data_IF_091016174328
#
_entry.id   IF_091016174328
#
_cell.length_a   1.000
_cell.length_b   1.000
_cell.length_c   1.000
_cell.angle_alpha   90.00
_cell.angle_beta   90.00
_cell.angle_gamma   90.00
#
_symmetry.space_group_name_H-M   'P 1'
#
loop_
_entity.id
_entity.type
_entity.pdbx_description
1 polymer ?
#
# COMPACT_ATOMS: atom_id res chain seq x y z
N UNK A 1 13.94 26.33 12.01
CA UNK A 1 12.63 26.77 12.30
C UNK A 1 11.65 26.08 13.46
N UNK A 2 11.19 27.11 14.03
CA UNK A 2 10.85 26.97 15.51
C UNK A 2 9.38 26.60 15.41
N UNK A 3 8.79 26.71 14.62
CA UNK A 3 7.37 26.87 14.82
C UNK A 3 6.90 25.00 13.89
N UNK A 4 6.01 24.16 15.17
CA UNK A 4 5.61 22.88 14.12
C UNK A 4 4.57 23.33 13.47
N UNK A 5 3.50 24.02 13.62
CA UNK A 5 1.96 24.56 12.51
C UNK A 5 2.61 25.13 11.23
N UNK A 6 4.01 25.66 11.05
CA UNK A 6 4.61 26.04 10.30
C UNK A 6 5.17 25.07 9.53
N UNK A 7 5.82 23.66 9.83
CA UNK A 7 6.35 22.86 9.62
C UNK A 7 5.07 21.90 8.87
N UNK A 8 4.04 21.98 9.43
CA UNK A 8 3.14 21.06 9.04
C UNK A 8 2.18 21.78 7.50
N UNK A 9 2.31 23.17 8.01
CA UNK A 9 2.14 24.38 6.44
C UNK A 9 2.80 23.54 5.49
N UNK A 10 4.13 24.10 5.27
CA UNK A 10 4.89 24.00 4.99
C UNK A 10 4.79 22.34 3.89
N UNK A 11 4.86 21.07 4.75
CA UNK A 11 4.94 20.02 4.03
C UNK A 11 3.81 19.71 2.85
N UNK A 12 2.57 20.11 3.51
CA UNK A 12 1.01 20.21 3.04
C UNK A 12 1.42 20.85 1.51
N UNK A 13 1.68 22.03 1.93
CA UNK A 13 1.85 23.14 0.32
C UNK A 13 2.91 22.32 -0.58
N UNK A 14 3.97 21.70 0.23
CA UNK A 14 5.05 21.03 -1.09
C UNK A 14 3.99 19.96 -1.66
N UNK A 15 3.27 18.93 -1.03
CA UNK A 15 2.43 17.89 -1.35
C UNK A 15 1.31 18.26 -2.40
N UNK A 16 0.22 19.52 -1.72
CA UNK A 16 -0.57 19.38 -2.84
C UNK A 16 -0.22 20.68 -4.34
N UNK A 17 1.44 20.33 -4.14
CA UNK A 17 1.74 21.26 -5.30
C UNK A 17 2.04 20.07 -6.55
N UNK A 18 2.14 18.51 -5.44
CA UNK A 18 2.84 17.53 -6.49
C UNK A 18 1.28 17.03 -7.09
N UNK A 19 1.79 16.49 -8.77
CA UNK A 19 0.64 15.52 -8.99
C UNK A 19 0.29 14.74 -8.08
N UNK A 20 -1.12 14.49 -8.95
CA UNK A 20 -1.69 12.72 -8.43
C UNK A 20 -1.58 11.74 -9.01
N UNK A 21 -1.28 11.30 -8.24
CA UNK A 21 -0.64 9.68 -8.85
C UNK A 21 -0.69 8.27 -7.86
N UNK A 22 -0.85 7.80 -7.85
CA UNK A 22 -0.91 6.11 -7.77
C UNK A 22 0.47 5.68 -6.90
N UNK A 23 1.46 5.93 -7.50
CA UNK A 23 2.57 5.49 -8.05
C UNK A 23 3.75 6.38 -7.01
N UNK A 24 3.35 7.10 -6.54
CA UNK A 24 4.23 8.13 -5.65
C UNK A 24 3.83 7.62 -4.48
N UNK A 25 4.67 8.10 -3.37
CA UNK A 25 4.20 8.13 -1.76
C UNK A 25 5.14 9.01 -1.28
N UNK A 26 4.01 9.83 -0.49
CA UNK A 26 4.92 11.48 0.55
C UNK A 26 5.20 11.30 1.51
N UNK A 27 6.10 11.17 2.29
CA UNK A 27 6.48 11.50 4.03
C UNK A 27 6.83 12.31 4.20
N UNK A 28 6.81 12.51 5.66
CA UNK A 28 6.60 14.09 6.01
C UNK A 28 8.14 14.56 6.73
N UNK A 29 9.03 13.66 6.07
CA UNK A 29 10.42 15.27 5.96
C UNK A 29 11.69 14.11 6.66
N UNK A 30 12.53 14.54 7.40
CA UNK A 30 13.63 13.89 7.47
C UNK A 30 14.01 13.86 8.74
N UNK A 31 15.00 12.46 8.94
CA UNK A 31 15.50 11.57 10.04
C UNK A 31 17.08 12.79 10.25
N UNK A 32 16.89 12.96 11.66
CA UNK A 32 18.53 13.20 12.01
C UNK A 32 18.92 11.70 12.47
N UNK A 33 20.51 11.18 11.73
CA UNK A 33 21.24 10.49 12.10
C UNK A 33 23.08 10.53 12.30
N UNK A 34 23.75 10.01 12.64
CA UNK A 34 25.14 9.50 12.51
C UNK A 34 25.42 9.31 11.06
N UNK A 35 26.51 10.06 10.62
CA UNK A 35 26.88 9.56 9.73
C UNK A 35 28.48 8.77 9.99
N UNK A 36 28.49 7.50 10.27
CA UNK A 36 29.65 6.91 9.94
C UNK A 36 30.85 7.14 9.83
N UNK A 37 31.17 7.72 8.57
CA UNK A 37 31.49 7.95 7.36
C UNK A 37 32.50 9.13 7.69
N UNK A 38 31.52 9.99 8.16
CA UNK A 38 32.17 11.49 8.21
C UNK A 38 32.19 11.79 9.66
N UNK A 39 31.97 11.10 10.83
CA UNK A 39 31.81 11.19 12.19
C UNK A 39 31.37 12.07 12.30
N UNK A 40 29.84 12.80 11.68
CA UNK A 40 28.96 13.73 12.19
C UNK A 40 27.22 12.84 12.44
N UNK A 41 26.80 14.04 12.89
CA UNK A 41 25.34 13.82 12.44
C UNK A 41 24.95 14.57 11.79
N UNK A 42 24.14 14.39 10.98
CA UNK A 42 23.26 15.13 9.89
C UNK A 42 21.98 15.26 9.81
N UNK A 43 20.84 15.35 9.28
CA UNK A 43 19.48 15.33 8.71
C UNK A 43 19.71 14.61 7.35
N UNK A 44 18.74 14.00 7.11
CA UNK A 44 18.84 13.12 6.06
C UNK A 44 17.51 13.00 5.63
N UNK A 45 16.51 12.74 4.23
CA UNK A 45 15.26 12.54 3.96
C UNK A 45 15.04 11.25 3.99
N UNK A 46 13.56 11.20 4.89
CA UNK A 46 13.03 10.03 4.94
C UNK A 46 12.74 9.22 3.48
N UNK A 47 12.97 9.43 2.54
CA UNK A 47 12.67 8.90 0.86
C UNK A 47 12.93 7.37 1.10
N UNK A 48 14.38 7.55 1.32
CA UNK A 48 15.28 6.45 1.22
C UNK A 48 14.80 5.06 2.56
N UNK A 49 14.34 5.60 4.01
CA UNK A 49 13.92 4.69 4.80
C UNK A 49 12.01 4.34 4.50
N UNK A 50 11.89 4.87 3.83
CA UNK A 50 10.57 4.25 3.04
C UNK A 50 10.50 3.47 2.04
N UNK A 51 11.12 3.63 1.29
CA UNK A 51 11.93 2.94 0.23
C UNK A 51 12.52 1.31 1.33
N UNK A 52 13.31 1.24 2.05
CA UNK A 52 13.69 0.09 2.77
C UNK A 52 12.93 -0.23 3.56
N UNK A 53 11.85 0.37 4.26
CA UNK A 53 10.37 0.04 4.78
C UNK A 53 9.89 -1.28 3.94
N UNK A 54 9.82 -0.45 2.72
CA UNK A 54 8.83 -1.33 2.02
C UNK A 54 9.42 -2.13 1.77
N UNK A 55 10.88 -2.61 1.28
CA UNK A 55 11.64 -3.26 1.20
C UNK A 55 11.64 -4.91 2.20
N UNK A 56 11.71 -4.30 3.38
CA UNK A 56 11.59 -4.77 4.59
C UNK A 56 10.14 -5.72 4.44
N UNK A 57 9.34 -4.75 4.52
CA UNK A 57 8.02 -5.56 4.17
C UNK A 57 7.57 -6.56 3.07
N UNK A 58 8.39 -6.79 1.81
CA UNK A 58 7.98 -7.95 0.84
C UNK A 58 9.43 -8.77 1.44
N UNK A 59 10.53 -8.37 2.22
CA UNK A 59 11.08 -9.63 2.87
C UNK A 59 10.80 -10.68 4.06
N UNK A 60 9.87 -10.18 4.84
CA UNK A 60 9.30 -10.46 6.01
C UNK A 60 8.34 -10.84 6.28
N UNK A 61 7.06 -10.11 4.97
CA UNK A 61 5.52 -10.51 4.64
C UNK A 61 5.52 -10.75 2.61
N UNK A 62 4.92 -10.02 2.79
CA UNK A 62 4.53 -9.95 1.35
C UNK A 62 4.49 -8.49 0.80
N UNK A 63 4.39 -7.97 -0.67
CA UNK A 63 4.29 -6.45 -1.11
C UNK A 63 3.23 -5.77 -1.13
N UNK A 64 1.72 -6.59 -0.80
CA UNK A 64 0.56 -6.44 -0.16
C UNK A 64 0.07 -6.01 1.18
N UNK A 65 1.44 -6.69 1.95
CA UNK A 65 1.23 -5.66 2.99
C UNK A 65 1.05 -4.64 3.69
N UNK A 66 0.79 -3.35 4.52
CA UNK A 66 1.25 -2.26 4.77
C UNK A 66 2.17 -1.87 5.09
N UNK A 67 3.25 -1.19 4.16
CA UNK A 67 4.44 -0.92 5.24
C UNK A 67 5.20 0.04 6.55
N UNK A 68 3.47 0.61 6.85
CA UNK A 68 3.27 1.55 7.83
C UNK A 68 3.38 0.63 8.96
N UNK A 69 2.92 1.47 10.12
CA UNK A 69 2.76 1.29 11.58
C UNK A 69 3.47 0.51 12.15
N UNK A 70 3.22 -0.30 13.55
CA UNK A 70 4.46 -0.43 14.26
C UNK A 70 4.82 -1.99 14.41
N UNK A 71 4.26 -2.62 13.85
CA UNK A 71 4.38 -4.13 12.88
C UNK A 71 5.96 -3.99 12.13
N UNK A 72 5.37 -2.89 11.09
CA UNK A 72 6.59 -2.97 9.83
C UNK A 72 7.45 -1.56 9.49
N UNK A 73 6.60 -0.48 10.13
CA UNK A 73 7.20 0.54 9.59
C UNK A 73 8.39 1.27 10.71
N UNK A 74 8.68 0.54 11.26
CA UNK A 74 10.01 1.20 11.99
C UNK A 74 11.13 1.50 11.37
N UNK A 75 11.33 2.41 11.26
CA UNK A 75 12.45 3.93 11.03
C UNK A 75 13.72 3.57 11.95
N UNK A 76 14.65 2.81 11.32
CA UNK A 76 16.01 2.66 11.91
C UNK A 76 17.23 4.00 11.94
N UNK A 77 17.54 3.80 12.87
CA UNK A 77 18.80 4.91 13.02
C UNK A 77 18.81 5.87 13.01
N UNK A 78 17.71 6.36 13.33
CA UNK A 78 16.81 7.84 13.74
C UNK A 78 17.24 8.07 15.10
N UNK A 79 18.02 9.25 15.32
CA UNK A 79 18.06 9.88 16.65
C UNK A 79 17.26 11.08 17.09
N UNK A 80 16.60 11.32 16.45
CA UNK A 80 15.27 12.56 16.20
C UNK A 80 14.99 12.83 14.74
N UNK A 81 13.48 12.89 14.65
CA UNK A 81 13.16 13.77 13.63
C UNK A 81 13.31 15.63 13.32
N UNK A 82 13.39 16.03 12.13
CA UNK A 82 13.64 17.40 12.13
C UNK A 82 11.84 18.02 12.14
N UNK A 83 10.70 17.17 12.33
CA UNK A 83 9.41 17.91 12.51
C UNK A 83 8.90 16.47 13.02
N UNK A 84 8.62 16.16 14.20
CA UNK A 84 7.74 15.16 14.92
C UNK A 84 6.16 15.60 14.92
N UNK A 85 5.35 15.14 14.02
CA UNK A 85 3.85 15.36 14.14
C UNK A 85 2.93 15.49 15.28
N UNK A 86 2.35 16.00 15.99
CA UNK A 86 1.43 15.67 16.69
C UNK A 86 -0.10 15.31 16.16
N UNK A 87 -0.78 14.60 17.08
CA UNK A 87 -1.55 14.00 16.44
C UNK A 87 -2.95 14.77 15.70
N UNK A 88 -3.00 16.06 16.08
CA UNK A 88 -4.26 17.05 15.11
C UNK A 88 -3.20 17.26 13.79
N UNK A 89 -1.93 17.59 13.36
CA UNK A 89 -0.75 17.52 12.73
C UNK A 89 -0.36 16.68 11.47
N UNK A 90 -0.98 14.81 12.35
CA UNK A 90 -0.67 14.03 11.54
C UNK A 90 -2.22 13.84 10.81
N UNK A 91 -3.39 13.86 11.31
CA UNK A 91 -4.36 13.89 10.80
C UNK A 91 -4.86 14.77 9.61
N UNK A 92 -4.56 16.43 10.13
CA UNK A 92 -3.91 17.61 8.85
C UNK A 92 -3.18 16.66 7.36
N UNK A 93 -2.14 15.96 7.59
CA UNK A 93 -1.22 15.57 6.94
C UNK A 93 -1.59 14.18 6.38
N UNK A 94 -2.43 13.40 6.93
CA UNK A 94 -2.98 12.56 6.33
C UNK A 94 -3.76 12.76 5.56
N UNK A 95 -4.66 13.59 5.64
CA UNK A 95 -5.70 14.24 4.80
C UNK A 95 -4.87 14.84 3.36
N UNK A 96 -4.17 15.21 3.69
CA UNK A 96 -3.08 15.85 2.21
C UNK A 96 -2.00 14.63 1.77
N UNK A 97 -2.64 13.71 1.98
CA UNK A 97 -1.82 12.29 1.64
C UNK A 97 -0.28 12.33 1.36
N UNK A 98 0.03 13.08 3.37
CA UNK A 98 1.58 12.97 3.12
C UNK A 98 1.15 11.97 4.45
N UNK A 99 2.19 11.05 4.05
CA UNK A 99 2.31 9.62 5.58
C UNK A 99 3.37 10.12 6.52
N UNK A 100 2.72 10.66 7.64
CA UNK A 100 3.39 11.40 8.91
C UNK A 100 4.03 10.03 8.99
N UNK A 101 5.61 10.60 9.59
CA UNK A 101 6.67 9.42 10.03
C UNK A 101 6.60 10.44 11.88
N UNK A 102 6.27 9.69 12.76
CA UNK A 102 6.44 9.83 13.92
C UNK A 102 7.77 9.29 15.21
N UNK A 103 7.87 9.96 15.97
CA UNK A 103 8.83 9.29 16.96
C UNK A 103 8.16 9.23 18.34
N UNK A 104 7.52 7.60 18.37
CA UNK A 104 6.45 7.42 19.59
C UNK A 104 7.59 7.19 20.69
N UNK A 105 7.37 7.61 22.06
CA UNK A 105 7.98 7.31 23.48
C UNK A 105 7.56 5.85 23.52
N UNK A 106 9.01 5.36 23.85
CA UNK A 106 9.26 3.96 24.09
C UNK A 106 9.04 2.52 22.41
N UNK A 107 8.07 3.56 21.91
CA UNK A 107 7.96 2.66 20.35
C UNK A 107 8.95 2.89 18.97
N UNK A 108 9.81 3.84 19.44
CA UNK A 108 10.44 3.94 18.07
C UNK A 108 9.67 5.49 16.97
N UNK A 109 10.76 5.27 16.34
CA UNK A 109 10.18 6.03 15.04
C UNK A 109 9.48 5.35 13.93
N UNK A 110 8.64 5.90 13.47
CA UNK A 110 7.45 4.89 12.73
C UNK A 110 6.80 5.44 11.87
N UNK A 111 6.74 4.67 10.35
CA UNK A 111 5.92 4.90 9.17
C UNK A 111 4.67 5.23 9.71
N UNK A 112 3.99 6.18 9.83
CA UNK A 112 2.51 6.19 10.45
C UNK A 112 1.69 6.19 9.18
N UNK A 113 1.50 6.18 8.25
CA UNK A 113 1.07 6.00 7.08
C UNK A 113 1.14 4.88 6.22
N UNK A 114 -0.26 4.91 5.19
CA UNK A 114 0.28 3.61 3.64
C UNK A 114 -0.61 4.79 2.94
N UNK A 115 -0.98 6.03 2.53
CA UNK A 115 -1.52 6.50 1.26
C UNK A 115 -0.39 6.76 0.30
N UNK A 116 -0.86 6.49 -1.05
CA UNK A 116 -0.26 7.16 -2.23
C UNK A 116 -0.39 8.17 -2.14
N UNK A 117 0.04 9.09 -3.53
CA UNK A 117 0.22 10.19 -3.76
C UNK A 117 -1.36 10.94 -4.90
N UNK A 118 -2.23 9.78 -4.33
CA UNK A 118 -3.61 10.07 -5.28
C UNK A 118 -4.67 10.92 -4.28
N UNK A 119 -4.88 11.93 -5.19
CA UNK A 119 -5.79 12.74 -4.22
C UNK A 119 -7.22 13.08 -4.22
N UNK A 120 -7.92 11.62 -5.40
CA UNK A 120 -9.10 10.95 -5.51
C UNK A 120 -9.50 9.73 -4.91
N UNK A 121 -9.96 9.29 -3.43
CA UNK A 121 -10.26 8.39 -3.20
C UNK A 121 -10.74 6.88 -4.25
N UNK A 122 -9.42 5.77 -4.18
CA UNK A 122 -9.66 4.87 -4.96
C UNK A 122 -9.45 3.82 -4.33
N UNK A 123 -9.60 2.16 -5.23
CA UNK A 123 -8.79 1.12 -4.80
C UNK A 123 -7.10 1.16 -4.59
N UNK A 124 -6.51 2.19 -5.35
CA UNK A 124 -5.23 2.42 -5.46
C UNK A 124 -5.02 3.39 -4.71
N UNK A 125 -5.41 4.35 -3.83
CA UNK A 125 -5.04 4.80 -2.35
C UNK A 125 -4.33 4.71 -1.54
N UNK A 126 -3.66 3.48 -0.97
CA UNK A 126 -3.05 2.91 0.01
C UNK A 126 -1.68 2.23 -0.82
N UNK A 127 -0.38 2.07 -0.65
CA UNK A 127 0.74 1.44 -1.14
C UNK A 127 0.49 0.14 -1.00
N UNK A 128 0.20 -0.54 -0.09
CA UNK A 128 -0.51 -2.12 -0.31
C UNK A 128 -0.77 -2.65 -1.39
N UNK A 129 -1.57 -1.93 -1.76
CA UNK A 129 -3.06 -2.18 -2.49
C UNK A 129 -2.13 -1.71 -4.34
N UNK A 130 -1.53 -0.81 -4.14
CA UNK A 130 -0.71 -0.47 -5.74
C UNK A 130 -0.06 -1.32 -5.50
N UNK A 131 1.07 -1.91 -4.66
CA UNK A 131 1.88 -2.60 -4.62
C UNK A 131 1.54 -3.82 -5.30
N UNK A 132 0.72 -4.42 -4.84
CA UNK A 132 0.10 -5.47 -5.17
C UNK A 132 -0.35 -6.25 -6.43
N UNK A 133 -0.91 -4.86 -7.17
CA UNK A 133 -1.20 -4.79 -8.37
C UNK A 133 0.41 -4.69 -9.43
N UNK A 134 1.42 -4.19 -8.73
CA UNK A 134 2.71 -4.02 -9.75
C UNK A 134 2.80 -5.50 -9.60
N UNK A 135 2.77 -6.35 -8.78
CA UNK A 135 3.19 -7.90 -8.69
C UNK A 135 2.25 -8.18 -9.68
N UNK A 136 1.02 -8.48 -9.53
CA UNK A 136 0.41 -9.23 -10.08
C UNK A 136 0.49 -8.61 -12.13
N UNK A 137 0.41 -7.31 -12.05
CA UNK A 137 0.65 -7.09 -13.30
C UNK A 137 2.12 -7.47 -14.56
N UNK A 138 2.92 -7.68 -13.32
CA UNK A 138 4.26 -8.13 -14.16
C UNK A 138 4.24 -9.35 -13.95
N UNK A 139 4.16 -10.03 -12.87
CA UNK A 139 4.27 -11.73 -13.16
C UNK A 139 3.24 -12.17 -14.15
N UNK A 140 2.01 -11.72 -14.62
CA UNK A 140 1.00 -11.65 -15.49
C UNK A 140 1.37 -11.73 -16.60
N UNK A 141 2.06 -10.68 -17.22
CA UNK A 141 2.77 -10.16 -17.88
C UNK A 141 3.69 -11.04 -18.54
N UNK A 142 4.73 -11.64 -17.60
CA UNK A 142 5.38 -12.11 -18.04
C UNK A 142 5.21 -13.42 -18.95
N UNK A 143 3.59 -14.64 -18.15
CA UNK A 143 3.16 -15.94 -18.44
C UNK A 143 2.20 -14.70 -19.95
N UNK A 144 1.91 -14.16 -20.21
CA UNK A 144 1.08 -13.47 -21.31
C UNK A 144 2.22 -13.58 -22.42
N UNK A 145 4.00 -13.14 -22.36
CA UNK A 145 5.07 -13.28 -23.43
C UNK A 145 5.08 -14.44 -24.26
N UNK A 146 4.62 -15.89 -23.73
CA UNK A 146 4.45 -16.59 -24.54
C UNK A 146 3.29 -17.46 -24.95
N UNK A 147 2.43 -16.41 -25.12
CA UNK A 147 1.15 -16.45 -25.50
C UNK A 147 1.32 -15.52 -26.91
N UNK A 148 2.45 -14.28 -27.10
CA UNK A 148 2.90 -14.39 -28.44
C UNK A 148 2.63 -15.42 -29.77
N UNK A 149 2.31 -14.89 -31.22
CA UNK A 149 2.37 -15.63 -32.11
C UNK A 149 1.70 -16.96 -32.13
N UNK A 150 1.05 -17.44 -31.04
CA UNK A 150 -0.09 -18.55 -30.59
C UNK A 150 -1.10 -18.55 -31.65
N UNK A 151 -1.57 -19.56 -32.08
CA UNK A 151 -3.11 -19.09 -32.23
C UNK A 151 -4.18 -19.30 -31.00
N UNK A 152 -4.91 -18.12 -31.64
CA UNK A 152 -6.57 -17.88 -30.35
C UNK A 152 -7.25 -18.99 -30.54
N UNK A 153 -7.62 -19.88 -29.97
CA UNK A 153 -7.89 -20.87 -29.90
C UNK A 153 -8.31 -21.46 -28.40
N UNK A 154 -9.22 -22.25 -28.27
CA UNK A 154 -9.40 -22.70 -26.66
C UNK A 154 -8.42 -22.85 -26.04
N UNK A 155 -7.45 -23.60 -26.92
CA UNK A 155 -6.28 -25.09 -26.16
C UNK A 155 -5.64 -24.12 -25.34
N UNK A 156 -5.21 -22.37 -25.96
CA UNK A 156 -4.46 -21.69 -26.14
C UNK A 156 -4.68 -20.98 -25.04
N UNK A 157 -6.08 -20.55 -24.67
CA UNK A 157 -7.09 -19.64 -23.48
C UNK A 157 -6.85 -20.27 -22.82
N UNK A 158 -7.22 -21.72 -22.64
CA UNK A 158 -7.42 -22.86 -21.04
C UNK A 158 -5.24 -22.51 -20.49
N UNK A 159 -5.14 -22.70 -21.76
CA UNK A 159 -3.64 -22.87 -20.95
C UNK A 159 -3.02 -21.42 -20.21
N UNK A 160 -3.58 -20.18 -20.51
CA UNK A 160 -3.00 -18.96 -20.07
C UNK A 160 -3.82 -18.93 -18.65
N UNK A 161 -5.08 -19.60 -18.70
CA UNK A 161 -5.91 -19.43 -17.46
C UNK A 161 -4.89 -20.38 -16.53
N UNK A 162 -5.19 -21.55 -16.93
CA UNK A 162 -4.20 -22.74 -15.85
C UNK A 162 -2.83 -22.07 -15.58
N UNK A 163 -2.20 -21.20 -16.20
CA UNK A 163 -0.77 -20.42 -15.44
C UNK A 163 -1.54 -19.25 -14.64
N UNK A 164 -2.14 -18.63 -15.10
CA UNK A 164 -2.86 -17.45 -13.89
C UNK A 164 -3.77 -17.62 -13.14
N UNK A 165 -4.61 -18.75 -13.00
CA UNK A 165 -5.14 -18.66 -11.66
C UNK A 165 -4.49 -19.34 -10.57
N UNK A 166 -3.66 -20.54 -10.67
CA UNK A 166 -2.57 -21.18 -9.70
C UNK A 166 -1.82 -20.13 -9.19
N UNK A 167 -1.75 -18.61 -9.79
CA UNK A 167 -0.59 -17.78 -9.18
C UNK A 167 -1.59 -16.80 -8.77
N UNK A 168 -2.86 -16.43 -8.50
CA UNK A 168 -3.73 -15.74 -8.03
C UNK A 168 -4.50 -16.48 -6.65
N UNK A 169 -4.27 -17.75 -6.86
CA UNK A 169 -4.94 -18.42 -5.23
C UNK A 169 -3.50 -18.66 -4.54
N UNK A 170 -2.48 -18.48 -5.14
CA UNK A 170 -1.53 -18.22 -3.82
C UNK A 170 -1.65 -17.16 -2.97
N UNK A 171 -1.47 -15.82 -4.05
CA UNK A 171 -1.94 -14.66 -3.55
C UNK A 171 -3.01 -14.69 -2.52
N UNK A 172 -3.81 -15.60 -3.03
CA UNK A 172 -4.93 -15.57 -2.17
C UNK A 172 -4.38 -15.75 -0.76
N UNK A 173 -3.86 -17.34 -1.15
CA UNK A 173 -3.97 -18.10 0.27
C UNK A 173 -2.40 -17.18 0.91
N UNK A 174 -1.67 -16.67 0.63
CA UNK A 174 -1.49 -15.35 1.03
C UNK A 174 -1.83 -14.16 1.68
N UNK A 175 -3.21 -14.05 1.56
CA UNK A 175 -3.79 -13.19 1.69
C UNK A 175 -3.48 -11.49 1.15
N UNK A 176 -3.11 -11.79 0.32
CA UNK A 176 -3.32 -10.37 -0.27
C UNK A 176 -4.55 -9.98 -1.56
N UNK A 177 -5.66 -11.18 -1.77
CA UNK A 177 -7.13 -10.67 -2.52
C UNK A 177 -7.73 -12.03 -1.70
N UNK A 178 -8.71 -11.11 -1.78
CA UNK A 178 -10.46 -11.92 -1.02
C UNK A 178 -10.47 -13.00 -1.73
N UNK A 179 -10.75 -12.28 -3.11
CA UNK A 179 -11.57 -12.88 -4.92
C UNK A 179 -11.07 -12.57 -5.74
N UNK A 180 -11.01 -13.60 -6.97
CA UNK A 180 -10.60 -13.11 -8.46
C UNK A 180 -11.53 -13.75 -9.34
N UNK A 181 -11.35 -13.55 -10.47
CA UNK A 181 -11.92 -14.20 -11.43
C UNK A 181 -10.80 -13.93 -12.73
N UNK A 182 -10.79 -14.71 -13.69
CA UNK A 182 -10.27 -15.04 -15.00
C UNK A 182 -11.00 -15.28 -15.79
N UNK A 183 -11.44 -14.43 -16.99
CA UNK A 183 -11.97 -14.43 -18.20
C UNK A 183 -11.55 -14.39 -19.21
N UNK A 184 -11.05 -15.09 -20.00
CA UNK A 184 -10.16 -15.69 -21.32
C UNK A 184 -11.02 -16.75 -22.00
N UNK A 185 -12.11 -16.48 -22.26
CA UNK A 185 -12.24 -17.66 -23.91
C UNK A 185 -13.52 -16.76 -24.69
N UNK A 186 -14.12 -17.64 -25.22
CA UNK A 186 -15.25 -17.07 -26.49
C UNK A 186 -16.42 -16.09 -25.73
N UNK A 187 -16.51 -15.53 -24.48
CA UNK A 187 -17.13 -14.22 -24.42
C UNK A 187 -16.31 -13.02 -24.68
N UNK A 188 -15.02 -13.07 -24.14
CA UNK A 188 -14.44 -11.60 -24.53
C UNK A 188 -13.35 -11.92 -25.54
N UNK A 189 -13.43 -13.37 -26.23
CA UNK A 189 -12.33 -13.27 -27.46
C UNK A 189 -13.39 -14.22 -28.80
N UNK A 190 -14.27 -12.94 -28.71
CA UNK A 190 -15.16 -13.14 -29.74
C UNK A 190 -14.48 -13.22 -31.36
N UNK A 191 -15.45 -13.51 -32.52
CA UNK A 191 -14.80 -13.82 -33.77
C UNK A 191 -14.11 -12.27 -34.60
N UNK A 192 -14.72 -11.66 -33.96
CA UNK A 192 -14.03 -10.22 -34.47
C UNK A 192 -12.68 -9.59 -34.14
N UNK A 193 -12.39 -10.49 -32.63
CA UNK A 193 -11.55 -10.38 -31.53
C UNK A 193 -9.90 -11.40 -32.32
N UNK A 194 -10.72 -12.43 -32.75
CA UNK A 194 -9.69 -13.31 -33.17
C UNK A 194 -8.96 -12.77 -34.47
N UNK A 195 -10.50 -12.26 -35.30
CA UNK A 195 -10.09 -11.82 -36.78
C UNK A 195 -8.87 -10.80 -37.11
N UNK A 196 -9.01 -9.73 -35.71
CA UNK A 196 -7.91 -8.75 -35.55
C UNK A 196 -6.63 -9.14 -35.03
N UNK A 197 -6.44 -10.83 -34.79
CA UNK A 197 -5.46 -10.91 -34.39
C UNK A 197 -5.10 -10.80 -32.69
N UNK A 198 -6.32 -10.11 -32.23
CA UNK A 198 -5.94 -9.95 -31.03
C UNK A 198 -6.63 -11.24 -29.88
N UNK A 199 -5.71 -11.21 -28.91
CA UNK A 199 -5.86 -12.05 -27.63
C UNK A 199 -6.31 -11.37 -26.15
N UNK A 200 -7.58 -11.27 -25.81
CA UNK A 200 -8.06 -10.85 -24.65
C UNK A 200 -8.27 -11.84 -23.03
N UNK A 201 -7.56 -11.43 -22.19
CA UNK A 201 -7.74 -11.68 -21.05
C UNK A 201 -8.14 -10.66 -20.06
N UNK A 202 -9.00 -11.00 -19.20
CA UNK A 202 -10.03 -9.81 -18.25
C UNK A 202 -9.29 -10.76 -17.00
N UNK A 203 -9.00 -9.56 -16.27
CA UNK A 203 -8.39 -10.16 -14.85
C UNK A 203 -9.03 -9.25 -13.70
N UNK A 204 -9.78 -9.99 -12.84
CA UNK A 204 -10.52 -8.96 -11.88
C UNK A 204 -10.21 -9.51 -10.56
N UNK A 205 -9.50 -8.55 -9.47
CA UNK A 205 -9.39 -8.79 -8.23
C UNK A 205 -10.17 -8.05 -7.50
N UNK A 206 -10.40 -8.55 -6.03
CA UNK A 206 -10.71 -8.01 -4.83
C UNK A 206 -9.13 -8.09 -4.16
N UNK A 207 -8.81 -7.01 -3.82
CA UNK A 207 -7.33 -6.49 -3.08
C UNK A 207 -7.78 -5.97 -1.36
N UNK A 208 -7.18 -7.64 -0.70
CA UNK A 208 -7.28 -7.03 0.68
C UNK A 208 -6.78 -5.62 1.26
N UNK A 209 -7.44 -4.94 2.46
CA UNK A 209 -7.43 -3.71 2.98
C UNK A 209 -6.95 -3.70 4.00
N UNK A 210 -5.44 -2.69 4.21
CA UNK A 210 -5.15 -2.75 5.28
C UNK A 210 -6.32 -1.69 6.42
N UNK A 211 -5.91 -1.97 7.63
CA UNK A 211 -6.38 -1.20 8.46
C UNK A 211 -5.65 -0.03 9.43
N UNK A 212 -6.74 0.70 9.08
CA UNK A 212 -5.60 2.86 9.12
C UNK A 212 -6.13 2.98 10.19
N UNK A 213 -7.69 2.63 10.94
CA UNK A 213 -8.71 2.90 12.14
C UNK A 213 -8.88 1.96 12.68
N UNK A 214 -8.82 2.40 14.00
CA UNK A 214 -9.78 1.35 15.22
C UNK A 214 -10.19 2.41 15.99
N UNK A 215 -11.79 1.80 16.33
CA UNK A 215 -12.62 2.30 17.43
C UNK A 215 -12.90 1.68 18.29
N UNK A 216 -12.36 1.20 19.68
CA UNK A 216 -12.39 0.96 20.52
C UNK A 216 -13.82 1.48 21.83
N UNK A 217 -15.02 0.55 21.86
CA UNK A 217 -15.93 1.71 23.05
C UNK A 217 -15.96 0.50 24.17
N UNK A 218 -15.57 1.03 25.26
CA UNK A 218 -15.83 0.43 26.29
C UNK A 218 -17.08 0.83 27.37
N UNK A 219 -18.03 -0.46 27.13
CA UNK A 219 -18.82 -0.29 28.22
C UNK A 219 -19.37 -1.18 29.13
N UNK A 220 -19.62 -0.36 29.95
CA UNK A 220 -19.89 -0.99 31.47
C UNK A 220 -21.56 -1.43 31.84
N UNK A 221 -21.64 -2.16 31.23
CA UNK A 221 -23.28 -2.94 31.96
C UNK A 221 -23.46 -3.39 33.28
N UNK A 222 -24.75 -3.66 33.44
CA UNK A 222 -24.85 -3.92 34.79
C UNK A 222 -24.70 -5.27 34.88
N UNK A 223 -24.64 -5.96 35.84
CA UNK A 223 -24.58 -7.31 36.38
C UNK A 223 -24.92 -8.47 36.12
N UNK A 224 -26.29 -8.32 36.01
CA UNK A 224 -28.05 -8.50 35.62
C UNK A 224 -27.92 -8.66 33.49
N UNK A 225 -27.36 -7.45 32.94
CA UNK A 225 -27.76 -7.06 31.72
C UNK A 225 -26.82 -8.33 30.46
N UNK A 226 -27.37 -8.46 30.01
CA UNK A 226 -26.67 -9.95 28.84
C UNK A 226 -26.12 -8.89 27.84
N UNK A 227 -24.95 -8.76 27.55
CA UNK A 227 -23.81 -8.40 26.42
C UNK A 227 -24.41 -7.85 25.28
N UNK A 228 -24.94 -9.41 24.80
CA UNK A 228 -25.89 -9.34 23.88
C UNK A 228 -27.02 -7.84 23.55
N UNK A 229 -27.68 -7.58 24.39
CA UNK A 229 -27.97 -6.85 24.46
C UNK A 229 -28.14 -5.68 24.19
N UNK A 230 -26.86 -5.19 24.60
CA UNK A 230 -25.87 -3.92 24.62
C UNK A 230 -25.17 -4.00 23.29
N UNK A 231 -24.65 -4.96 22.98
CA UNK A 231 -23.90 -5.18 21.65
C UNK A 231 -24.94 -4.76 20.45
N UNK A 232 -25.89 -5.06 20.04
CA UNK A 232 -26.90 -4.92 19.19
C UNK A 232 -27.89 -3.93 18.74
N UNK A 233 -27.62 -3.01 19.72
CA UNK A 233 -28.21 -1.38 19.76
C UNK A 233 -27.12 -0.15 18.59
#
# INVERSE_FOLDING_TARGET
VSNTLSQTLNVKLFADGLPSTSYAVIDSGYKYMFDKYNDVYRYVPLNGDTAGVCARTDAVADPWFSPGGFNRGQIRGAVKLAFNPNQTQRDELYKSRVNPVVSFPGQGTVLFGDKTAQSKPSAFDRINVRRLFIVLEKAIATAAKFQLFEFNDEFTRAGFRNLVEPFLRDVQGRRGITDFAVVCDDTNNTGEVIDRNEFRADIFIKPARSINFITLNFVATRTGVAFSEVAGA
#
